data_IF_845055207889
#
_entry.id   IF_845055207889
#
_cell.length_a   1.000
_cell.length_b   1.000
_cell.length_c   1.000
_cell.angle_alpha   90.00
_cell.angle_beta   90.00
_cell.angle_gamma   90.00
#
_symmetry.space_group_name_H-M   'P 1'
#
loop_
_entity.id
_entity.type
_entity.pdbx_description
1 polymer ?
#
# COMPACT_ATOMS: atom_id res chain seq x y z
N UNK A 1 -10.57 -28.38 -0.03
CA UNK A 1 -11.79 -27.27 -0.42
C UNK A 1 -11.01 -25.99 -0.16
N UNK A 2 -10.72 -25.69 -1.12
CA UNK A 2 -9.88 -24.38 -1.31
C UNK A 2 -10.23 -22.93 -1.66
N UNK A 3 -10.52 -22.31 -0.76
CA UNK A 3 -11.10 -20.83 -0.71
C UNK A 3 -10.09 -20.35 -1.75
N UNK A 4 -10.83 -19.70 -2.88
CA UNK A 4 -10.15 -19.02 -3.86
C UNK A 4 -10.72 -17.62 -3.58
N UNK A 5 -10.15 -16.80 -2.41
CA UNK A 5 -10.22 -15.70 -2.28
C UNK A 5 -10.04 -14.68 -3.59
N UNK A 6 -10.95 -14.10 -4.62
CA UNK A 6 -10.89 -13.49 -5.59
C UNK A 6 -11.22 -12.31 -4.47
N UNK A 7 -10.11 -11.43 -4.36
CA UNK A 7 -9.79 -10.50 -3.63
C UNK A 7 -9.72 -9.62 -5.05
N UNK A 8 -11.66 -9.01 -4.61
CA UNK A 8 -11.48 -7.66 -5.85
C UNK A 8 -11.08 -6.07 -5.27
N UNK A 9 -9.60 -5.88 -5.68
CA UNK A 9 -9.40 -5.25 -5.20
C UNK A 9 -9.48 -3.60 -5.88
N UNK A 10 -10.08 -3.18 -4.63
CA UNK A 10 -10.71 -1.65 -5.02
C UNK A 10 -9.98 -0.81 -5.24
N UNK A 11 -9.52 -0.80 -6.47
CA UNK A 11 -7.96 0.11 -6.94
C UNK A 11 -8.40 1.74 -7.07
N UNK A 12 -7.82 2.51 -5.80
CA UNK A 12 -7.86 4.23 -5.50
C UNK A 12 -6.66 4.29 -5.99
N UNK A 13 -7.11 5.72 -6.85
CA UNK A 13 -5.37 6.44 -6.44
C UNK A 13 -5.20 7.32 -5.16
N UNK A 14 -4.37 7.35 -4.87
CA UNK A 14 -3.74 7.89 -3.31
C UNK A 14 -4.11 9.12 -3.10
N UNK A 15 -4.48 10.25 -4.15
CA UNK A 15 -5.46 11.67 -4.60
C UNK A 15 -6.78 10.97 -3.63
N UNK A 16 -7.52 9.78 -4.35
CA UNK A 16 -8.52 9.75 -3.74
C UNK A 16 -8.85 9.51 -2.26
N UNK A 17 -7.81 8.58 -2.24
CA UNK A 17 -7.86 8.51 -0.69
C UNK A 17 -7.44 9.37 0.38
N UNK A 18 -6.96 10.41 -0.15
CA UNK A 18 -6.27 11.96 0.82
C UNK A 18 -7.57 12.84 0.47
N UNK A 19 -8.02 12.82 -0.46
CA UNK A 19 -9.37 13.63 -0.55
C UNK A 19 -10.53 13.27 0.61
N UNK A 20 -10.76 11.85 0.37
CA UNK A 20 -11.52 11.45 1.38
C UNK A 20 -11.52 11.58 2.14
N UNK A 21 -9.99 11.25 3.54
CA UNK A 21 -9.63 11.53 4.36
C UNK A 21 -10.08 12.94 4.82
N UNK A 22 -9.55 14.09 3.88
CA UNK A 22 -9.83 15.38 4.04
C UNK A 22 -10.92 15.92 4.10
N UNK A 23 -12.14 15.80 3.58
CA UNK A 23 -13.50 15.72 3.37
C UNK A 23 -14.31 15.18 4.61
N UNK A 24 -13.71 13.71 5.18
CA UNK A 24 -13.89 13.32 6.62
C UNK A 24 -13.63 14.27 7.92
N UNK A 25 -12.98 15.44 7.18
CA UNK A 25 -12.48 15.84 8.69
C UNK A 25 -10.86 15.52 9.35
N UNK A 26 -10.79 14.57 8.50
CA UNK A 26 -9.19 14.23 8.76
C UNK A 26 -8.31 15.21 8.40
N UNK A 27 -6.62 15.33 9.74
CA UNK A 27 -5.63 15.64 8.90
C UNK A 27 -4.71 14.80 8.57
N UNK A 28 -3.80 15.18 7.18
CA UNK A 28 -3.45 13.86 6.77
C UNK A 28 -1.72 14.32 7.20
N UNK A 29 -1.36 13.96 8.48
CA UNK A 29 0.06 14.35 9.40
C UNK A 29 1.44 13.28 8.22
N UNK A 30 0.85 12.02 8.23
CA UNK A 30 2.21 11.35 6.84
C UNK A 30 1.47 10.50 6.60
N UNK A 31 2.49 9.76 5.14
CA UNK A 31 2.11 9.26 3.93
C UNK A 31 3.52 8.75 3.66
N UNK A 32 3.49 7.25 4.14
CA UNK A 32 4.74 6.87 3.31
C UNK A 32 4.44 5.62 2.62
N UNK A 33 5.41 5.13 1.40
CA UNK A 33 5.76 3.90 0.87
C UNK A 33 6.74 3.05 1.80
N UNK A 34 6.37 1.97 2.56
CA UNK A 34 7.14 1.38 3.37
C UNK A 34 7.60 0.23 2.44
N UNK A 35 8.95 0.22 2.42
CA UNK A 35 9.69 -0.98 1.42
C UNK A 35 11.05 -1.24 2.06
N UNK A 36 12.10 -1.81 1.14
CA UNK A 36 13.34 -1.40 0.95
C UNK A 36 13.83 -1.69 -0.54
N UNK A 37 14.29 -0.40 -0.78
CA UNK A 37 15.39 -0.34 -2.19
C UNK A 37 15.96 -1.55 -2.13
N UNK A 38 16.49 -1.78 -1.77
CA UNK A 38 17.54 -3.47 -1.63
C UNK A 38 16.79 -4.71 -1.93
N UNK A 39 16.91 -5.30 -2.94
CA UNK A 39 16.35 -6.20 -2.87
C UNK A 39 16.43 -7.72 -2.26
N UNK A 40 17.73 -7.82 -1.70
CA UNK A 40 17.96 -8.41 -0.60
C UNK A 40 17.56 -8.42 0.60
N UNK A 41 16.10 -7.58 0.86
CA UNK A 41 15.48 -7.69 2.19
C UNK A 41 13.99 -7.96 1.56
N UNK A 42 13.72 -8.73 0.66
CA UNK A 42 12.41 -9.24 0.26
C UNK A 42 12.31 -10.60 0.23
N UNK A 43 11.88 -11.38 1.00
CA UNK A 43 11.91 -12.87 0.37
C UNK A 43 11.35 -13.11 -0.56
N UNK A 44 12.44 -14.01 -1.53
CA UNK A 44 12.29 -14.65 -2.52
C UNK A 44 10.62 -15.22 -3.32
N UNK A 45 10.19 -15.90 -2.36
CA UNK A 45 9.21 -16.54 -1.91
C UNK A 45 8.71 -16.96 -3.31
N UNK A 46 6.52 -17.54 -3.20
CA UNK A 46 5.99 -18.19 -4.64
C UNK A 46 5.43 -17.10 -5.05
N UNK A 47 6.22 -15.33 -5.62
CA UNK A 47 6.05 -14.49 -5.69
C UNK A 47 5.17 -14.20 -7.32
N UNK A 48 5.26 -15.12 -8.02
CA UNK A 48 5.44 -15.68 -9.25
C UNK A 48 5.64 -14.00 -9.99
N UNK A 49 5.09 -13.20 -10.37
CA UNK A 49 5.28 -11.92 -11.33
C UNK A 49 5.46 -10.71 -10.44
N UNK A 50 5.86 -10.91 -9.02
CA UNK A 50 6.40 -9.43 -7.96
C UNK A 50 7.66 -10.10 -7.50
N UNK A 51 8.87 -10.54 -8.28
CA UNK A 51 10.30 -10.75 -7.41
C UNK A 51 11.04 -9.52 -6.97
N UNK A 52 11.52 -9.76 -6.16
CA UNK A 52 12.24 -9.11 -4.85
C UNK A 52 12.96 -8.00 -5.47
N UNK A 53 13.00 -7.73 -6.99
CA UNK A 53 13.78 -6.92 -8.00
C UNK A 53 12.88 -5.98 -8.21
N UNK A 54 11.19 -6.03 -8.69
CA UNK A 54 10.43 -5.31 -8.60
C UNK A 54 9.81 -4.41 -7.22
N UNK A 55 9.63 -5.42 -6.54
CA UNK A 55 9.16 -5.04 -5.04
C UNK A 55 10.14 -3.83 -4.24
N UNK A 56 11.17 -4.25 -4.81
CA UNK A 56 12.49 -2.89 -4.24
C UNK A 56 12.43 -1.66 -5.11
N UNK A 57 11.62 -1.63 -6.48
CA UNK A 57 11.38 -0.27 -7.11
C UNK A 57 10.11 -0.28 -6.74
N UNK A 58 9.12 -1.10 -6.95
CA UNK A 58 7.40 -0.52 -6.40
C UNK A 58 6.75 -0.91 -5.31
N UNK A 59 6.80 -0.31 -4.17
CA UNK A 59 5.73 -0.48 -2.85
C UNK A 59 4.36 -0.90 -3.20
N UNK A 60 4.30 -2.11 -2.24
CA UNK A 60 2.78 -2.62 -2.61
C UNK A 60 1.75 -2.02 -1.47
N UNK A 61 2.62 -1.69 -0.53
CA UNK A 61 2.05 -0.74 0.36
C UNK A 61 2.00 0.63 0.82
N UNK A 62 0.97 1.24 1.07
CA UNK A 62 1.09 2.93 1.34
C UNK A 62 0.33 2.98 2.46
N UNK A 63 1.10 3.48 3.40
CA UNK A 63 0.51 3.79 4.55
C UNK A 63 0.25 5.46 4.81
N UNK A 64 -1.17 5.46 5.45
CA UNK A 64 -1.39 7.35 5.42
C UNK A 64 -1.78 7.50 7.42
N UNK A 65 -1.22 8.21 7.88
CA UNK A 65 -1.36 8.85 9.29
C UNK A 65 -2.20 9.61 8.98
N UNK A 66 -3.46 9.58 9.85
CA UNK A 66 -4.09 11.00 9.99
C UNK A 66 -5.06 11.32 11.03
N UNK A 67 -5.21 11.91 11.53
CA UNK A 67 -5.98 12.75 12.90
C UNK A 67 -7.20 13.30 12.67
N UNK A 68 -7.86 12.82 13.19
CA UNK A 68 -9.93 13.26 13.74
C UNK A 68 -9.34 15.29 13.85
N UNK A 69 -9.55 15.95 13.37
CA UNK A 69 -10.33 17.28 13.31
C UNK A 69 -11.28 17.18 14.69
N UNK A 70 -10.48 17.82 15.90
CA UNK A 70 -11.51 17.91 17.00
C UNK A 70 -12.14 19.25 16.42
#
# INVERSE_FOLDING_TARGET
>A
MSLVAAHDVNRQKISNVYNALSNAGCTVERMIEPGSPDPANHDLGPWGKSPPELRAKLPNVFIIKARIRG
#
